data_IF_624811326126
#
_entry.id   IF_624811326126
#
_cell.length_a   1.000
_cell.length_b   1.000
_cell.length_c   1.000
_cell.angle_alpha   90.00
_cell.angle_beta   90.00
_cell.angle_gamma   90.00
#
_symmetry.space_group_name_H-M   'P 1'
#
loop_
_entity.id
_entity.type
_entity.pdbx_description
1 polymer ?
#
# COMPACT_ATOMS: atom_id res chain seq x y z
N UNK A 1 -5.84 -36.41 -4.96
CA UNK A 1 -4.79 -36.70 -5.54
C UNK A 1 -4.77 -37.96 -5.41
N UNK A 2 -4.87 -38.21 -4.13
CA UNK A 2 -4.83 -39.52 -3.47
C UNK A 2 -5.98 -40.27 -3.97
N UNK A 3 -6.56 -40.44 -4.05
CA UNK A 3 -7.98 -40.92 -4.98
C UNK A 3 -7.73 -41.22 -6.35
N UNK A 4 -7.29 -40.44 -7.33
CA UNK A 4 -7.08 -41.07 -8.44
C UNK A 4 -5.64 -42.13 -8.60
N UNK A 5 -4.79 -42.13 -7.95
CA UNK A 5 -3.78 -43.09 -7.91
C UNK A 5 -4.27 -43.99 -7.30
N UNK A 6 -5.49 -44.33 -7.06
CA UNK A 6 -6.05 -45.82 -6.28
C UNK A 6 -6.81 -46.41 -7.21
N UNK A 7 -7.27 -45.49 -8.56
CA UNK A 7 -8.28 -46.32 -9.61
C UNK A 7 -7.17 -46.90 -10.85
N UNK A 8 -6.18 -45.73 -10.60
CA UNK A 8 -4.99 -46.54 -12.17
C UNK A 8 -4.90 -47.53 -11.58
N UNK A 9 -4.28 -48.02 -10.02
CA UNK A 9 -3.59 -49.34 -9.83
C UNK A 9 -4.35 -50.16 -9.52
N UNK A 10 -5.88 -50.11 -9.75
CA UNK A 10 -6.88 -51.20 -9.98
C UNK A 10 -6.84 -51.73 -11.43
N UNK A 11 -7.22 -50.31 -12.18
CA UNK A 11 -6.88 -50.88 -14.14
C UNK A 11 -5.67 -51.76 -14.24
N UNK A 12 -4.82 -51.15 -13.65
CA UNK A 12 -3.50 -51.68 -14.30
C UNK A 12 -3.06 -53.80 -13.75
N UNK A 13 -4.44 -53.49 -12.33
CA UNK A 13 -4.10 -55.29 -12.03
C UNK A 13 -5.27 -56.07 -12.77
N UNK A 14 -5.81 -55.55 -13.76
CA UNK A 14 -7.22 -56.13 -13.95
C UNK A 14 -6.68 -56.39 -15.87
N UNK A 15 -4.88 -56.29 -15.80
CA UNK A 15 -4.77 -56.44 -17.29
C UNK A 15 -4.61 -57.22 -17.88
N UNK A 16 -4.93 -58.72 -17.61
CA UNK A 16 -4.67 -60.02 -17.94
C UNK A 16 -6.31 -60.75 -18.78
N UNK A 17 -7.43 -60.40 -18.40
CA UNK A 17 -8.33 -61.11 -18.82
C UNK A 17 -9.68 -60.41 -19.03
N UNK A 18 -9.41 -59.93 -20.70
CA UNK A 18 -10.48 -58.87 -21.05
C UNK A 18 -10.66 -58.13 -22.44
N UNK A 19 -11.21 -59.04 -23.45
CA UNK A 19 -11.46 -58.66 -24.73
C UNK A 19 -11.51 -57.11 -25.42
N UNK A 20 -11.76 -57.28 -26.61
CA UNK A 20 -12.32 -55.77 -27.29
C UNK A 20 -12.88 -54.80 -26.53
N UNK A 21 -14.11 -55.40 -25.76
CA UNK A 21 -14.70 -54.51 -24.96
C UNK A 21 -14.58 -53.41 -23.52
N UNK A 22 -13.77 -54.46 -23.01
CA UNK A 22 -12.75 -53.34 -22.11
C UNK A 22 -11.67 -52.43 -22.62
N UNK A 23 -11.28 -52.69 -23.81
CA UNK A 23 -10.18 -51.51 -24.47
C UNK A 23 -11.27 -50.44 -24.83
N UNK A 24 -12.63 -50.46 -25.30
CA UNK A 24 -13.41 -49.33 -25.96
C UNK A 24 -13.75 -48.60 -24.24
N UNK A 25 -14.41 -49.38 -22.89
CA UNK A 25 -14.24 -48.70 -22.11
C UNK A 25 -13.27 -48.26 -21.58
N UNK A 26 -12.42 -48.62 -21.59
CA UNK A 26 -10.82 -47.68 -20.64
C UNK A 26 -10.99 -46.25 -21.68
N UNK A 27 -10.80 -46.70 -22.81
CA UNK A 27 -10.69 -45.31 -24.00
C UNK A 27 -11.68 -44.53 -23.77
N UNK A 28 -13.27 -44.89 -23.51
CA UNK A 28 -14.06 -43.81 -23.05
C UNK A 28 -13.82 -42.79 -21.50
N UNK A 29 -13.45 -43.83 -21.00
CA UNK A 29 -13.08 -43.34 -19.81
C UNK A 29 -11.67 -42.35 -19.46
N UNK A 30 -11.04 -42.72 -20.32
CA UNK A 30 -9.31 -41.96 -20.38
C UNK A 30 -10.18 -40.46 -21.82
N UNK A 31 -11.20 -40.82 -22.15
CA UNK A 31 -11.28 -39.71 -23.13
C UNK A 31 -12.45 -38.54 -22.15
N UNK A 32 -12.92 -39.24 -21.43
CA UNK A 32 -14.19 -38.37 -20.63
C UNK A 32 -13.22 -37.65 -19.13
N UNK A 33 -12.26 -38.16 -18.79
CA UNK A 33 -11.17 -37.88 -18.04
C UNK A 33 -10.50 -36.65 -18.53
N UNK A 34 -9.89 -36.96 -19.85
CA UNK A 34 -9.20 -35.96 -20.45
C UNK A 34 -10.25 -34.30 -21.11
N UNK A 35 -11.69 -34.25 -21.06
CA UNK A 35 -12.25 -33.76 -21.35
C UNK A 35 -12.41 -33.12 -20.36
N UNK A 36 -12.88 -33.46 -19.05
CA UNK A 36 -12.91 -33.26 -17.38
C UNK A 36 -11.69 -32.08 -16.91
N UNK A 37 -10.38 -33.04 -17.35
CA UNK A 37 -9.13 -32.15 -17.20
C UNK A 37 -8.76 -30.89 -17.85
N UNK A 38 -9.42 -30.93 -19.29
CA UNK A 38 -9.60 -29.55 -20.24
C UNK A 38 -10.39 -28.48 -19.84
N UNK A 39 -11.84 -29.19 -19.13
CA UNK A 39 -12.33 -27.85 -18.70
C UNK A 39 -12.54 -27.41 -17.05
N UNK A 40 -11.62 -27.90 -16.26
CA UNK A 40 -11.02 -27.92 -14.92
C UNK A 40 -9.96 -27.00 -15.57
N UNK A 41 -8.88 -26.55 -16.98
CA UNK A 41 -7.81 -25.79 -17.29
C UNK A 41 -8.25 -24.14 -18.11
N UNK A 42 -9.75 -24.44 -18.51
CA UNK A 42 -10.13 -23.35 -18.89
C UNK A 42 -10.00 -22.01 -17.95
N UNK A 43 -9.44 -20.88 -18.23
CA UNK A 43 -9.84 -19.96 -16.88
C UNK A 43 -11.01 -19.51 -17.39
N UNK A 44 -11.54 -19.72 -16.77
CA UNK A 44 -13.21 -18.98 -16.67
C UNK A 44 -12.65 -17.78 -16.83
N UNK A 45 -13.16 -16.84 -17.78
CA UNK A 45 -12.52 -15.23 -18.03
C UNK A 45 -13.50 -14.77 -16.53
N UNK A 46 -12.68 -14.17 -15.71
CA UNK A 46 -13.53 -13.54 -14.83
C UNK A 46 -14.41 -12.61 -15.50
N UNK A 47 -15.64 -12.51 -15.52
CA UNK A 47 -16.29 -11.02 -15.78
C UNK A 47 -15.88 -10.05 -15.14
N UNK A 48 -15.50 -8.96 -15.47
CA UNK A 48 -14.93 -8.13 -15.14
C UNK A 48 -15.64 -6.97 -14.56
N UNK A 49 -16.17 -6.96 -13.89
CA UNK A 49 -16.87 -6.20 -13.48
C UNK A 49 -16.61 -5.27 -13.07
N UNK A 50 -17.42 -4.01 -13.74
CA UNK A 50 -17.18 -2.64 -13.99
C UNK A 50 -17.45 -1.88 -12.16
N UNK A 51 -16.66 -1.22 -11.71
CA UNK A 51 -16.21 -0.74 -10.27
C UNK A 51 -17.71 0.26 -10.40
N UNK A 52 -17.95 0.85 -11.38
CA UNK A 52 -19.08 2.08 -11.69
C UNK A 52 -20.43 1.42 -11.39
N UNK A 53 -20.63 0.24 -12.15
CA UNK A 53 -21.59 -0.29 -12.50
C UNK A 53 -21.91 -1.07 -11.06
N UNK A 54 -20.92 -1.68 -10.13
CA UNK A 54 -21.14 -2.19 -8.70
C UNK A 54 -21.10 -1.41 -7.63
N UNK A 55 -20.74 0.18 -7.77
CA UNK A 55 -21.03 1.08 -6.91
C UNK A 55 -22.14 1.65 -7.26
N UNK A 56 -22.68 1.58 -8.39
CA UNK A 56 -24.39 1.89 -8.30
C UNK A 56 -25.78 1.02 -8.01
N UNK A 57 -25.11 -0.22 -8.51
CA UNK A 57 -26.09 -1.61 -7.90
C UNK A 57 -26.13 -1.49 -6.73
N UNK A 58 -24.40 -1.39 -5.47
CA UNK A 58 -24.64 -1.00 -4.22
C UNK A 58 -25.47 0.52 -3.48
N UNK A 59 -26.39 0.89 -4.47
CA UNK A 59 -26.86 2.69 -4.28
C UNK A 59 -26.28 3.82 -4.03
N UNK A 60 -25.06 3.31 -4.57
CA UNK A 60 -24.45 4.72 -4.14
C UNK A 60 -24.23 5.90 -5.73
N UNK A 61 -24.29 7.14 -5.62
CA UNK A 61 -24.20 7.79 -6.76
C UNK A 61 -22.66 7.73 -7.16
N UNK A 62 -22.16 7.70 -8.49
CA UNK A 62 -21.05 7.75 -9.00
C UNK A 62 -20.73 8.75 -9.98
N UNK A 63 -20.17 9.47 -9.86
CA UNK A 63 -19.49 9.76 -11.80
C UNK A 63 -18.49 9.21 -12.32
N UNK A 64 -18.93 8.42 -13.40
CA UNK A 64 -18.09 7.49 -14.12
C UNK A 64 -16.59 8.60 -14.83
N UNK A 65 -16.02 9.73 -14.33
CA UNK A 65 -15.12 10.40 -14.97
C UNK A 65 -14.40 10.07 -13.11
N UNK A 66 -14.81 9.69 -12.08
CA UNK A 66 -14.05 9.56 -10.59
C UNK A 66 -13.53 8.21 -10.76
N UNK A 67 -13.85 7.16 -11.70
CA UNK A 67 -13.52 5.90 -11.69
C UNK A 67 -11.91 6.15 -11.93
N UNK A 68 -11.19 5.22 -11.00
CA UNK A 68 -9.85 4.97 -10.62
C UNK A 68 -8.96 3.95 -11.89
N UNK A 69 -7.90 5.08 -12.19
CA UNK A 69 -6.83 4.56 -13.32
C UNK A 69 -6.46 3.44 -12.92
N UNK A 70 -6.25 2.88 -11.82
CA UNK A 70 -5.58 1.58 -11.27
C UNK A 70 -6.63 1.35 -9.77
N UNK A 71 -6.40 -0.12 -9.24
CA UNK A 71 -7.38 -0.26 -8.37
C UNK A 71 -7.15 -1.61 -8.28
N UNK A 72 -7.14 -1.93 -6.80
CA UNK A 72 -6.46 -3.61 -6.15
C UNK A 72 -7.27 -3.59 -4.73
N UNK A 73 -7.83 -4.92 -3.94
CA UNK A 73 -8.13 -5.05 -2.83
C UNK A 73 -8.17 -6.22 -3.05
N UNK A 74 -7.37 -6.19 -1.30
CA UNK A 74 -6.61 -7.76 -1.21
C UNK A 74 -7.35 -8.25 0.18
N UNK A 75 -7.11 -9.12 0.39
CA UNK A 75 -7.54 -10.09 1.96
C UNK A 75 -5.60 -9.95 2.58
N UNK A 76 -6.16 -9.19 3.69
CA UNK A 76 -4.47 -9.08 4.19
C UNK A 76 -3.80 -10.43 4.68
N UNK A 77 -4.48 -11.10 5.25
CA UNK A 77 -3.97 -12.60 5.62
C UNK A 77 -3.21 -13.20 4.79
N UNK A 78 -3.92 -13.74 3.61
CA UNK A 78 -3.33 -14.60 2.59
C UNK A 78 -3.15 -13.66 1.26
N UNK A 79 -2.87 -12.26 0.87
CA UNK A 79 -2.39 -11.85 -0.05
C UNK A 79 -3.88 -12.15 -1.60
N UNK A 80 -4.84 -13.07 -1.22
CA UNK A 80 -5.59 -12.85 -1.75
C UNK A 80 -6.08 -11.67 -2.61
N UNK A 81 -6.11 -11.74 -4.04
CA UNK A 81 -6.73 -10.83 -4.46
C UNK A 81 -8.54 -10.82 -5.03
N UNK A 82 -9.25 -9.99 -3.91
CA UNK A 82 -10.67 -9.60 -4.17
C UNK A 82 -10.94 -9.15 -4.83
N UNK A 83 -10.36 -7.90 -5.79
CA UNK A 83 -10.81 -7.05 -6.87
C UNK A 83 -9.64 -6.89 -7.42
N UNK A 84 -9.65 -6.04 -8.57
CA UNK A 84 -8.28 -5.80 -9.53
C UNK A 84 -9.02 -5.03 -10.76
N UNK A 85 -8.34 -4.25 -10.79
CA UNK A 85 -8.32 -3.48 -12.10
C UNK A 85 -6.85 -2.05 -12.96
N UNK A 86 -6.86 -2.63 -13.80
CA UNK A 86 -4.72 -1.99 -13.94
C UNK A 86 -4.13 -2.25 -12.94
N UNK A 87 -4.07 -3.19 -12.22
CA UNK A 87 -2.90 -3.26 -11.25
C UNK A 87 -1.83 -3.42 -11.13
N UNK A 88 -1.35 -3.67 -12.37
CA UNK A 88 0.36 -3.50 -12.87
C UNK A 88 1.00 -2.52 -13.51
N UNK A 89 -0.56 -0.96 -13.48
CA UNK A 89 -0.18 -0.09 -14.37
C UNK A 89 0.77 1.01 -13.81
N UNK A 90 1.60 1.47 -13.66
CA UNK A 90 3.08 2.61 -13.44
C UNK A 90 2.27 3.77 -12.83
N UNK A 91 2.10 4.29 -11.81
CA UNK A 91 1.59 5.46 -11.70
C UNK A 91 2.70 6.29 -10.28
N UNK A 92 2.42 7.66 -10.52
CA UNK A 92 3.26 8.45 -9.32
C UNK A 92 2.27 8.19 -7.89
N UNK A 93 2.73 7.60 -6.98
CA UNK A 93 2.07 7.62 -5.89
C UNK A 93 1.68 8.78 -4.83
N UNK A 94 2.61 9.98 -5.22
CA UNK A 94 2.38 11.09 -4.61
C UNK A 94 2.90 10.54 -3.01
N UNK A 95 2.13 11.68 -2.53
CA UNK A 95 2.51 11.08 -0.50
C UNK A 95 2.11 9.65 -0.25
N UNK A 96 1.63 8.78 -1.13
CA UNK A 96 1.19 7.46 -0.45
C UNK A 96 3.39 6.89 -0.37
N UNK A 97 3.67 7.52 -1.09
CA UNK A 97 5.54 6.84 -0.71
C UNK A 97 5.83 7.37 0.63
N UNK A 98 5.32 8.04 1.50
CA UNK A 98 5.42 8.19 2.59
C UNK A 98 4.93 6.91 3.64
N UNK A 99 4.35 5.99 3.00
CA UNK A 99 3.90 4.46 3.74
C UNK A 99 5.83 3.79 3.88
N UNK A 100 6.48 3.79 2.81
CA UNK A 100 7.78 3.21 2.86
C UNK A 100 9.02 4.13 3.89
N UNK A 101 8.46 5.03 3.73
CA UNK A 101 9.24 6.21 5.00
C UNK A 101 8.81 5.35 5.77
N UNK A 102 8.03 5.81 6.39
CA UNK A 102 7.25 5.04 7.87
C UNK A 102 7.70 3.63 7.95
N UNK A 103 7.44 3.01 6.53
CA UNK A 103 8.11 1.64 6.94
C UNK A 103 8.94 1.49 7.35
N UNK A 104 10.91 2.20 6.95
CA UNK A 104 12.12 1.84 7.40
C UNK A 104 11.97 2.65 9.02
N UNK A 105 11.45 3.56 8.95
CA UNK A 105 11.71 4.01 10.50
C UNK A 105 11.04 3.05 11.77
N UNK A 106 10.00 2.06 11.30
CA UNK A 106 9.47 1.16 12.03
C UNK A 106 10.23 -0.15 11.86
N UNK A 107 10.71 -0.38 10.80
CA UNK A 107 12.16 -1.34 10.98
C UNK A 107 13.06 -1.02 11.74
N UNK A 108 13.53 0.02 11.83
CA UNK A 108 15.12 0.88 12.52
C UNK A 108 14.63 0.72 13.72
N UNK A 109 13.64 0.64 14.36
CA UNK A 109 13.26 0.97 15.82
C UNK A 109 12.83 -1.09 16.08
N UNK A 110 12.50 -1.40 14.97
CA UNK A 110 12.01 -2.97 15.64
C UNK A 110 13.90 -3.70 15.71
N UNK A 111 14.68 -2.87 15.11
CA UNK A 111 16.11 -3.25 15.40
C UNK A 111 16.87 -2.62 16.25
N UNK A 112 16.30 -1.77 17.32
CA UNK A 112 17.09 -0.94 17.76
C UNK A 112 17.83 0.01 17.41
N UNK A 113 17.65 0.40 16.33
CA UNK A 113 18.49 1.84 16.28
C UNK A 113 17.58 3.20 16.15
N UNK A 114 16.24 2.79 16.68
CA UNK A 114 15.54 3.88 16.84
C UNK A 114 14.70 3.58 18.00
N UNK A 115 13.94 4.93 18.54
CA UNK A 115 12.83 4.31 19.65
C UNK A 115 11.75 5.28 19.23
N UNK A 116 10.64 5.42 19.67
CA UNK A 116 9.38 5.74 19.23
C UNK A 116 9.34 7.30 20.11
N UNK A 117 9.99 7.14 21.25
CA UNK A 117 9.96 8.21 22.35
C UNK A 117 11.72 9.20 22.22
N UNK A 118 11.88 8.54 21.18
CA UNK A 118 13.78 9.13 20.58
C UNK A 118 12.90 10.92 19.97
N UNK A 119 13.57 11.75 20.25
CA UNK A 119 13.55 13.01 20.15
C UNK A 119 14.49 13.41 19.18
N UNK A 120 13.91 14.36 18.02
CA UNK A 120 14.37 14.82 16.54
C UNK A 120 14.57 16.29 17.12
N UNK A 121 16.00 16.82 16.97
CA UNK A 121 15.75 18.49 17.43
C UNK A 121 15.51 19.01 15.65
N UNK A 122 14.76 19.77 15.66
CA UNK A 122 14.18 20.47 14.13
C UNK A 122 15.80 21.50 14.06
N UNK A 123 15.80 21.34 12.30
CA UNK A 123 17.12 22.32 11.95
C UNK A 123 16.11 23.31 11.75
N UNK A 124 16.61 24.42 11.03
CA UNK A 124 16.85 25.30 10.56
C UNK A 124 15.83 25.39 8.87
N UNK A 125 16.86 24.47 8.66
CA UNK A 125 16.30 23.51 6.84
C UNK A 125 14.83 22.91 7.30
N UNK A 126 14.33 22.06 8.53
CA UNK A 126 13.08 21.22 8.19
C UNK A 126 12.08 22.19 9.10
N UNK A 127 12.52 23.34 9.58
CA UNK A 127 11.32 24.84 9.45
C UNK A 127 11.28 25.17 8.34
N UNK A 128 12.38 26.01 7.77
CA UNK A 128 11.65 26.08 6.60
C UNK A 128 11.20 25.47 5.43
N UNK A 129 11.23 23.83 5.45
CA UNK A 129 11.09 22.97 4.20
C UNK A 129 9.51 23.37 4.87
N UNK A 130 8.99 23.64 6.44
CA UNK A 130 7.69 23.15 6.99
C UNK A 130 6.70 24.80 6.23
N UNK A 131 7.12 25.26 5.75
CA UNK A 131 6.93 26.56 5.58
C UNK A 131 6.46 26.91 3.99
N UNK A 132 7.04 25.72 3.08
CA UNK A 132 6.71 25.74 1.76
C UNK A 132 5.15 25.69 1.46
N UNK A 133 4.03 26.31 0.61
CA UNK A 133 2.77 26.06 0.90
C UNK A 133 2.79 25.47 -0.48
N UNK A 134 3.40 24.73 -1.13
CA UNK A 134 3.24 24.01 -2.56
C UNK A 134 3.14 22.88 -2.44
N UNK A 135 3.52 22.51 -1.25
CA UNK A 135 3.83 20.93 -0.46
C UNK A 135 3.28 21.00 0.84
N UNK A 136 2.20 19.82 0.75
CA UNK A 136 1.78 19.12 2.02
C UNK A 136 2.40 19.42 3.49
N UNK A 137 2.53 20.06 4.75
CA UNK A 137 3.26 20.32 5.67
C UNK A 137 2.23 20.83 6.53
N UNK A 138 2.82 20.28 8.19
CA UNK A 138 2.29 21.37 8.96
C UNK A 138 3.75 22.18 10.14
N UNK A 139 3.50 23.12 10.74
CA UNK A 139 4.49 23.89 11.39
C UNK A 139 5.58 22.93 12.42
N UNK A 140 6.64 23.31 11.53
CA UNK A 140 8.03 22.86 12.20
C UNK A 140 8.68 24.17 12.99
N UNK A 141 8.57 23.94 14.19
CA UNK A 141 9.53 25.03 14.68
C UNK A 141 11.40 24.52 14.91
N UNK A 142 12.07 25.22 14.14
CA UNK A 142 13.33 25.20 14.83
C UNK A 142 13.93 25.06 16.15
N UNK A 143 14.56 24.72 16.76
CA UNK A 143 15.02 24.20 18.04
C UNK A 143 14.40 23.13 18.74
N UNK A 144 12.95 22.77 18.57
CA UNK A 144 12.20 22.29 19.20
C UNK A 144 12.04 20.51 18.53
N UNK A 145 12.21 19.80 20.05
CA UNK A 145 12.33 18.20 19.56
C UNK A 145 10.82 18.02 19.87
N UNK A 146 11.16 17.14 18.17
CA UNK A 146 9.78 16.01 18.44
C UNK A 146 10.22 15.01 18.68
N UNK A 147 9.25 13.96 19.16
CA UNK A 147 9.76 12.20 19.32
C UNK A 147 9.28 12.13 18.00
N UNK A 148 9.90 10.42 17.65
CA UNK A 148 9.72 9.98 16.21
C UNK A 148 8.17 9.81 16.19
N UNK A 149 7.47 9.35 17.07
CA UNK A 149 6.28 9.17 17.17
C UNK A 149 5.07 10.30 16.88
N UNK A 150 6.05 11.89 16.94
CA UNK A 150 5.07 12.33 16.47
C UNK A 150 5.34 12.87 15.00
N UNK A 151 6.44 12.88 14.98
CA UNK A 151 6.57 12.79 13.50
C UNK A 151 6.37 11.60 12.23
N UNK A 152 5.87 10.68 13.03
CA UNK A 152 5.41 9.50 12.23
C UNK A 152 3.34 10.30 11.73
N UNK A 153 2.94 10.72 13.06
CA UNK A 153 1.55 11.29 13.32
C UNK A 153 1.38 12.10 12.23
N UNK A 154 2.21 12.92 12.13
CA UNK A 154 2.58 14.79 11.18
C UNK A 154 2.82 13.76 9.58
N UNK A 155 3.32 12.86 9.79
CA UNK A 155 3.63 12.20 8.06
C UNK A 155 2.39 12.01 7.46
N UNK A 156 1.92 11.09 8.26
CA UNK A 156 0.77 10.02 7.93
C UNK A 156 -0.74 10.88 7.73
N UNK A 157 -0.74 11.76 8.74
CA UNK A 157 -2.08 12.51 8.78
C UNK A 157 -2.54 13.83 7.79
N UNK A 158 -1.34 14.66 8.49
CA UNK A 158 -1.83 15.77 7.85
C UNK A 158 -0.54 15.57 6.44
N UNK A 159 -0.12 15.15 6.36
CA UNK A 159 0.92 14.70 4.91
C UNK A 159 2.24 15.36 5.33
N UNK A 160 2.90 15.76 6.30
CA UNK A 160 3.77 16.54 6.53
C UNK A 160 5.39 16.26 5.81
N UNK A 161 5.72 17.05 4.72
CA UNK A 161 6.86 16.60 4.53
C UNK A 161 8.27 16.76 5.07
N UNK A 162 8.34 18.12 5.53
CA UNK A 162 9.31 18.11 6.26
C UNK A 162 9.46 17.06 7.78
N UNK A 163 8.18 16.49 7.97
CA UNK A 163 8.36 15.98 9.36
C UNK A 163 9.05 13.85 8.45
N UNK A 164 8.24 14.54 7.04
CA UNK A 164 8.63 13.09 6.38
C UNK A 164 10.42 13.13 6.16
N UNK A 165 11.03 13.99 5.96
CA UNK A 165 12.04 14.29 5.86
C UNK A 165 12.77 14.17 7.28
N UNK A 166 12.51 14.80 8.68
CA UNK A 166 12.84 14.28 9.64
C UNK A 166 13.22 12.92 10.04
N UNK A 167 12.45 12.17 9.26
CA UNK A 167 12.03 10.61 9.99
C UNK A 167 13.46 10.46 8.88
N UNK A 168 13.39 10.58 7.59
CA UNK A 168 14.18 9.60 6.85
C UNK A 168 15.74 10.45 7.10
N UNK A 169 15.62 11.42 7.77
CA UNK A 169 17.07 11.81 8.11
C UNK A 169 17.34 10.96 9.72
N UNK A 170 16.71 10.66 10.23
CA UNK A 170 16.83 9.86 11.57
C UNK A 170 17.42 8.54 10.74
N UNK A 171 16.68 7.94 9.75
CA UNK A 171 17.19 6.62 9.45
C UNK A 171 18.40 6.59 8.35
N UNK A 172 18.76 7.85 8.00
CA UNK A 172 19.77 8.12 7.46
C UNK A 172 19.80 9.47 7.02
N UNK A 173 21.54 9.79 7.35
CA UNK A 173 21.11 11.52 7.50
C UNK A 173 21.45 12.18 5.69
N UNK A 174 22.31 10.84 4.93
CA UNK A 174 22.45 11.16 3.53
C UNK A 174 20.82 10.31 2.66
N UNK A 175 20.31 12.12 2.43
CA UNK A 175 19.45 11.38 1.63
C UNK A 175 18.95 10.69 0.61
N UNK A 176 20.20 10.48 -0.08
CA UNK A 176 20.27 9.81 -1.17
C UNK A 176 20.98 8.22 -0.98
N UNK A 177 21.50 7.97 0.04
CA UNK A 177 21.55 6.45 0.62
C UNK A 177 20.07 6.40 1.42
N UNK A 178 19.36 7.00 1.81
CA UNK A 178 18.24 6.88 2.28
C UNK A 178 16.89 6.22 0.98
N UNK A 179 17.31 7.11 0.15
CA UNK A 179 16.57 6.76 -1.26
C UNK A 179 17.33 4.81 -1.87
N UNK A 180 18.43 4.84 -1.83
CA UNK A 180 18.70 3.40 -1.47
C UNK A 180 18.02 2.37 -1.00
N UNK A 181 17.77 2.85 0.12
CA UNK A 181 17.53 1.81 0.83
C UNK A 181 16.13 1.58 1.26
N UNK A 182 15.12 2.81 0.57
CA UNK A 182 13.75 2.61 -0.15
C UNK A 182 13.68 1.58 -1.18
N UNK A 183 14.41 1.69 -2.17
CA UNK A 183 14.39 0.96 -3.66
C UNK A 183 14.93 -0.41 -3.54
N UNK A 184 15.93 -0.83 -2.05
CA UNK A 184 16.56 -2.19 -1.96
C UNK A 184 15.11 -2.78 -1.65
N UNK A 185 14.79 -1.81 -0.07
CA UNK A 185 13.09 -2.69 0.58
C UNK A 185 12.11 -2.92 -0.59
N UNK A 186 11.80 -1.97 -1.22
CA UNK A 186 10.65 -2.21 -2.38
C UNK A 186 11.21 -4.02 -3.11
N UNK A 187 12.31 -3.45 -3.77
CA UNK A 187 12.82 -5.19 -3.99
C UNK A 187 12.79 -6.41 -3.07
N UNK A 188 13.04 -5.99 -1.97
CA UNK A 188 12.93 -7.19 -1.03
C UNK A 188 11.07 -8.18 -0.82
N UNK A 189 10.20 -6.37 -0.64
CA UNK A 189 8.95 -6.84 -0.44
C UNK A 189 8.55 -7.45 -1.58
N UNK A 190 9.27 -7.67 -2.72
CA UNK A 190 8.70 -8.06 -4.46
C UNK A 190 7.81 -6.90 -5.03
N UNK A 191 7.87 -5.42 -4.82
CA UNK A 191 7.42 -4.39 -5.45
C UNK A 191 8.58 -4.53 -6.65
N UNK A 192 8.06 -5.02 -7.37
CA UNK A 192 8.94 -4.90 -9.00
C UNK A 192 8.73 -3.95 -9.77
N UNK A 193 7.99 -3.19 -9.54
CA UNK A 193 7.52 -2.00 -10.75
C UNK A 193 7.52 -0.25 -9.70
N UNK A 194 8.20 -0.67 -8.55
CA UNK A 194 8.50 0.66 -7.46
C UNK A 194 9.83 0.80 -8.02
N UNK A 195 9.58 2.51 -7.74
CA UNK A 195 11.21 3.38 -8.34
C UNK A 195 10.98 4.23 -7.14
N UNK A 196 11.81 4.76 -6.26
CA UNK A 196 11.82 6.02 -5.44
C UNK A 196 12.72 6.59 -5.80
N UNK A 197 12.21 7.96 -6.32
CA UNK A 197 13.24 9.25 -6.61
C UNK A 197 13.42 10.08 -4.90
N UNK A 198 12.72 9.76 -4.31
CA UNK A 198 12.68 10.84 -3.54
C UNK A 198 11.92 10.21 -1.72
N UNK A 199 11.86 11.13 -0.95
CA UNK A 199 11.23 10.16 0.31
C UNK A 199 9.56 10.40 0.89
N UNK A 200 9.10 11.51 0.51
CA UNK A 200 8.64 11.88 0.56
C UNK A 200 7.00 12.20 -0.62
N UNK A 201 7.35 11.92 -1.53
CA UNK A 201 6.52 11.62 -2.98
C UNK A 201 6.13 12.94 -3.29
N UNK A 202 6.64 13.99 -2.95
CA UNK A 202 6.81 15.38 -3.64
C UNK A 202 8.19 15.13 -4.13
N UNK A 203 8.03 15.87 -5.79
CA UNK A 203 9.59 15.96 -6.10
C UNK A 203 10.56 17.42 -5.77
N UNK A 204 11.89 16.72 -5.16
CA UNK A 204 13.01 17.61 -4.54
C UNK A 204 13.14 19.03 -5.46
N UNK A 205 13.02 19.59 -6.33
CA UNK A 205 12.26 20.75 -6.70
C UNK A 205 10.94 21.73 -6.47
N UNK A 206 10.34 21.34 -5.71
CA UNK A 206 9.19 21.37 -4.98
C UNK A 206 10.11 22.18 -3.31
N UNK A 207 10.87 21.32 -3.12
CA UNK A 207 11.93 22.20 -1.43
C UNK A 207 12.63 22.85 -1.41
N UNK A 208 12.52 23.98 -2.73
CA UNK A 208 13.53 25.28 -2.62
C UNK A 208 14.77 25.10 -2.76
N UNK A 209 15.34 24.12 -2.67
CA UNK A 209 16.81 23.81 -2.52
C UNK A 209 17.62 23.20 -1.17
N UNK A 210 16.22 23.01 -0.33
CA UNK A 210 16.58 22.50 1.38
C UNK A 210 15.94 20.82 1.30
N UNK A 211 16.20 20.55 -0.20
CA UNK A 211 15.95 18.48 0.21
C UNK A 211 16.67 18.46 -1.16
N UNK A 212 17.37 17.93 -1.52
CA UNK A 212 17.97 17.55 -2.97
C UNK A 212 18.77 16.49 -2.63
N UNK A 213 18.28 14.95 -2.80
CA UNK A 213 19.29 13.88 -3.10
C UNK A 213 20.52 13.74 -4.21
N UNK A 214 21.45 13.64 -3.46
CA UNK A 214 22.37 13.57 -4.95
C UNK A 214 22.17 11.98 -5.88
N UNK A 215 22.69 12.71 -7.09
CA UNK A 215 22.44 11.50 -8.24
C UNK A 215 20.93 11.43 -8.70
N UNK A 216 20.27 11.90 -7.99
CA UNK A 216 18.64 12.03 -8.16
C UNK A 216 17.89 12.99 -9.04
N UNK A 217 16.77 13.04 -10.24
CA UNK A 217 16.62 13.96 -10.77
C UNK A 217 15.75 14.72 -9.94
N UNK A 218 15.37 16.01 -9.42
CA UNK A 218 14.49 16.73 -8.82
C UNK A 218 13.34 17.15 -9.43
N UNK A 219 13.30 16.75 -10.68
CA UNK A 219 12.21 16.88 -11.01
C UNK A 219 11.28 15.50 -11.46
N UNK A 220 11.96 14.49 -10.76
CA UNK A 220 11.53 13.19 -11.28
C UNK A 220 10.16 12.93 -9.77
N UNK A 221 9.34 11.98 -10.34
CA UNK A 221 8.55 11.51 -9.36
C UNK A 221 8.78 9.96 -8.51
N UNK A 222 8.46 9.66 -7.84
CA UNK A 222 8.07 8.25 -7.15
C UNK A 222 7.26 7.43 -8.42
N UNK A 223 7.83 6.13 -8.76
CA UNK A 223 6.90 5.35 -9.70
C UNK A 223 6.43 4.02 -8.83
N UNK A 224 5.17 3.60 -8.62
CA UNK A 224 4.56 2.40 -8.31
C UNK A 224 3.30 1.67 -9.19
N UNK A 225 2.94 0.93 -8.42
CA UNK A 225 1.53 0.59 -8.94
C UNK A 225 0.99 -0.16 -8.06
N UNK A 226 -0.27 -0.29 -8.03
CA UNK A 226 -1.91 -0.66 -7.07
C UNK A 226 -0.92 -1.51 -6.68
N UNK A 227 -0.61 -2.76 -6.87
CA UNK A 227 -0.06 -4.11 -6.60
C UNK A 227 0.98 -4.25 -5.63
N UNK A 228 2.07 -3.00 -5.91
CA UNK A 228 3.11 -3.04 -5.29
C UNK A 228 2.83 -2.51 -4.02
N UNK A 229 2.13 -1.21 -4.05
CA UNK A 229 1.11 -0.74 -2.69
C UNK A 229 0.70 -1.72 -2.08
N UNK A 230 -0.25 -2.41 -2.32
CA UNK A 230 -0.96 -3.42 -1.93
C UNK A 230 -0.08 -4.33 -0.72
N UNK A 231 1.23 -4.61 -1.58
CA UNK A 231 2.47 -5.64 -0.74
C UNK A 231 3.00 -5.12 -0.15
N UNK A 232 3.16 -3.56 -0.17
CA UNK A 232 3.91 -2.39 1.07
C UNK A 232 3.06 -2.43 1.88
N UNK A 233 1.66 -2.03 2.06
CA UNK A 233 0.47 -1.84 3.14
C UNK A 233 0.07 -3.08 3.94
N UNK A 234 0.42 -4.28 3.26
CA UNK A 234 -0.08 -5.31 3.78
C UNK A 234 1.23 -5.93 4.86
N UNK A 235 2.28 -5.71 4.40
CA UNK A 235 3.41 -6.10 4.60
C UNK A 235 3.91 -5.43 6.32
N UNK A 236 3.07 -3.82 5.86
CA UNK A 236 3.25 -3.05 6.55
C UNK A 236 2.54 -3.17 7.98
N UNK A 237 1.43 -3.76 7.46
CA UNK A 237 0.17 -4.25 8.98
C UNK A 237 -0.01 -5.69 9.56
N UNK A 238 1.17 -6.44 8.87
CA UNK A 238 1.26 -7.78 9.64
C UNK A 238 2.46 -7.66 10.33
N UNK A 239 4.06 -6.58 9.70
CA UNK A 239 5.03 -6.72 11.24
C UNK A 239 4.94 -5.65 11.66
N UNK A 240 4.35 -4.29 11.56
CA UNK A 240 4.26 -3.08 12.18
C UNK A 240 2.54 -2.45 12.38
N UNK A 241 2.16 -3.53 13.37
CA UNK A 241 0.46 -3.12 13.00
C UNK A 241 0.31 -2.10 13.93
N UNK A 242 1.00 -1.94 14.73
CA UNK A 242 0.95 -0.29 15.45
C UNK A 242 1.19 0.94 14.83
N UNK A 243 1.36 0.51 13.81
CA UNK A 243 1.56 1.82 13.07
C UNK A 243 -0.04 2.36 12.70
N UNK A 244 -1.20 1.52 12.43
CA UNK A 244 -2.29 1.94 12.57
C UNK A 244 -3.22 3.01 13.39
N UNK A 245 -2.32 2.22 14.73
CA UNK A 245 -3.17 3.69 16.05
C UNK A 245 -2.94 5.38 15.63
N UNK A 246 -1.89 5.28 14.77
CA UNK A 246 -1.89 6.81 14.29
C UNK A 246 -2.81 7.22 13.01
N UNK A 247 -3.27 6.40 12.60
CA UNK A 247 -4.24 6.68 11.37
C UNK A 247 -5.97 6.42 11.73
N UNK A 248 -6.25 6.29 12.75
CA UNK A 248 -7.33 4.82 12.97
C UNK A 248 -8.37 5.99 13.59
N UNK A 249 -8.10 7.50 13.41
CA UNK A 249 -9.09 8.35 14.02
C UNK A 249 -9.13 9.69 12.82
N UNK A 250 -10.27 9.70 12.81
CA UNK A 250 -11.00 11.38 11.84
C UNK A 250 -10.03 12.46 12.22
N UNK A 251 -9.44 12.22 13.47
CA UNK A 251 -8.83 13.71 14.27
C UNK A 251 -7.64 13.25 15.22
N UNK A 252 -7.15 13.70 14.97
CA UNK A 252 -5.54 13.34 15.58
C UNK A 252 -4.83 14.56 16.13
N UNK A 253 -4.43 14.62 17.38
CA UNK A 253 -3.71 15.70 17.84
C UNK A 253 -1.71 15.73 17.63
N UNK A 254 -1.19 16.20 17.95
CA UNK A 254 0.76 15.98 17.77
C UNK A 254 1.12 16.91 18.90
N UNK A 255 1.79 16.86 19.39
CA UNK A 255 2.51 17.42 20.42
C UNK A 255 1.63 17.42 21.55
N UNK A 256 0.68 16.84 21.96
CA UNK A 256 -0.34 17.31 22.99
C UNK A 256 0.41 17.86 24.35
N UNK A 257 -0.31 18.35 24.97
CA UNK A 257 0.08 19.26 26.31
C UNK A 257 1.13 20.28 26.00
N UNK A 258 1.90 20.31 25.07
CA UNK A 258 2.87 21.14 24.51
C UNK A 258 2.24 22.83 24.06
N UNK A 259 3.57 23.72 24.52
CA UNK A 259 3.20 24.92 23.28
C UNK A 259 3.11 24.42 22.10
N UNK A 260 2.92 23.68 21.33
CA UNK A 260 3.32 23.23 20.17
C UNK A 260 2.11 22.01 19.50
N UNK A 261 1.35 22.14 20.32
CA UNK A 261 0.11 21.14 19.67
C UNK A 261 -0.70 21.73 18.79
N UNK A 262 -0.84 20.60 17.81
CA UNK A 262 -1.87 20.67 16.90
C UNK A 262 -3.08 19.53 16.72
N UNK A 263 -3.90 20.31 15.56
CA UNK A 263 -4.98 19.13 15.83
C UNK A 263 -4.82 19.27 14.24
N UNK A 264 -5.34 17.93 13.84
CA UNK A 264 -5.79 17.80 12.30
C UNK A 264 -6.98 17.16 11.99
N UNK A 265 -7.33 17.09 11.39
CA UNK A 265 -8.75 16.68 10.65
C UNK A 265 -8.09 15.95 9.47
N UNK A 266 -8.23 14.12 9.54
CA UNK A 266 -7.53 13.29 8.76
C UNK A 266 -8.00 13.91 7.18
N UNK A 267 -7.63 13.58 6.37
CA UNK A 267 -7.55 13.35 4.48
C UNK A 267 -8.31 12.15 4.17
N UNK A 268 -8.17 10.96 5.13
CA UNK A 268 -8.76 9.48 4.92
C UNK A 268 -10.41 10.01 5.12
N UNK A 269 -11.43 10.61 4.58
CA UNK A 269 -12.97 10.47 4.64
C UNK A 269 -13.45 9.36 4.69
N UNK A 270 -12.99 7.84 4.35
CA UNK A 270 -13.45 6.50 4.57
C UNK A 270 -13.58 6.16 6.32
N UNK A 271 -12.67 6.79 7.27
CA UNK A 271 -12.60 6.42 8.75
C UNK A 271 -13.74 6.46 9.55
N UNK A 272 -13.97 5.92 10.14
CA UNK A 272 -15.23 6.01 11.03
C UNK A 272 -15.38 7.41 11.93
N UNK A 273 -16.38 7.88 12.01
CA UNK A 273 -16.65 9.70 12.25
C UNK A 273 -16.50 10.55 11.30
N UNK A 274 -15.69 10.37 10.25
CA UNK A 274 -15.20 11.17 8.93
C UNK A 274 -16.52 11.52 8.06
N UNK A 275 -16.21 12.03 6.83
CA UNK A 275 -17.47 12.12 6.08
C UNK A 275 -18.02 10.98 5.13
N UNK A 276 -17.56 9.92 4.99
CA UNK A 276 -17.86 8.64 4.02
C UNK A 276 -17.88 7.23 5.13
N UNK A 277 -17.68 7.41 6.65
CA UNK A 277 -17.30 6.88 7.48
C UNK A 277 -18.05 5.11 7.19
N UNK A 278 -16.60 3.89 7.10
CA UNK A 278 -16.90 3.05 6.70
C UNK A 278 -16.55 1.99 8.23
N UNK A 279 -17.52 1.35 8.94
CA UNK A 279 -16.52 0.77 10.29
C UNK A 279 -16.33 -0.10 9.54
N UNK A 280 -14.73 0.06 10.75
CA UNK A 280 -13.82 -1.01 10.18
C UNK A 280 -12.64 -0.17 9.55
N UNK A 281 -13.17 0.51 8.90
CA UNK A 281 -11.55 1.25 8.42
C UNK A 281 -10.54 2.04 9.36
N UNK A 282 -9.30 1.58 9.39
CA UNK A 282 -8.75 1.91 10.54
C UNK A 282 -7.46 2.73 10.03
N UNK A 283 -6.89 3.30 8.90
CA UNK A 283 -6.12 3.94 7.58
C UNK A 283 -6.08 3.70 6.33
N UNK A 284 -5.47 4.09 5.68
CA UNK A 284 -3.57 4.23 5.92
C UNK A 284 -3.11 5.72 5.74
N UNK A 285 -3.26 5.81 4.14
CA UNK A 285 -2.43 7.02 3.71
C UNK A 285 -3.61 7.64 2.39
N UNK A 286 -3.82 9.15 2.28
CA UNK A 286 -3.66 9.45 0.80
C UNK A 286 -2.61 10.09 0.44
N UNK A 287 -2.75 10.12 -0.91
CA UNK A 287 -1.70 10.94 -2.21
C UNK A 287 -2.33 12.21 -2.62
N UNK A 288 -1.77 12.87 -2.87
CA UNK A 288 -2.30 14.06 -4.25
C UNK A 288 -1.18 14.55 -5.27
N UNK A 289 -1.16 14.30 -6.60
CA UNK A 289 -0.09 15.35 -7.43
C UNK A 289 -0.81 16.58 -7.94
N UNK A 290 0.20 17.36 -8.49
CA UNK A 290 0.22 18.28 -8.93
C UNK A 290 -0.76 18.16 -10.46
N UNK A 291 -0.81 17.36 -10.72
CA UNK A 291 -1.62 17.20 -12.11
C UNK A 291 -3.29 16.31 -11.40
N UNK A 292 -3.86 16.66 -10.23
CA UNK A 292 -5.11 16.33 -10.11
C UNK A 292 -5.59 14.92 -9.59
N UNK A 293 -4.44 14.35 -9.39
CA UNK A 293 -4.47 13.15 -9.30
C UNK A 293 -4.66 12.82 -7.43
N UNK A 294 -5.77 11.56 -7.15
CA UNK A 294 -5.92 11.56 -6.01
C UNK A 294 -5.56 9.84 -5.48
N UNK A 295 -5.03 9.63 -4.94
CA UNK A 295 -4.45 8.07 -4.37
C UNK A 295 -4.40 7.65 -3.25
N UNK A 296 -5.15 6.53 -2.64
CA UNK A 296 -5.52 5.85 -1.47
C UNK A 296 -5.28 4.60 -1.30
N UNK A 297 -4.73 4.83 0.26
CA UNK A 297 -4.98 3.23 0.79
C UNK A 297 -5.97 3.40 1.98
N UNK A 298 -6.78 2.26 1.84
CA UNK A 298 -7.21 2.06 2.92
C UNK A 298 -7.34 0.69 3.37
N UNK A 299 -7.18 0.51 5.11
CA UNK A 299 -6.43 -0.67 5.42
C UNK A 299 -8.15 -0.59 6.34
N UNK A 300 -8.80 -2.19 6.53
CA UNK A 300 -10.16 -2.71 7.17
C UNK A 300 -9.62 -3.82 7.79
N UNK A 301 -10.39 -3.37 9.50
CA UNK A 301 -10.41 -4.77 10.04
C UNK A 301 -11.26 -5.03 11.22
N UNK A 302 -12.49 -5.85 10.98
CA UNK A 302 -13.66 -6.04 11.23
C UNK A 302 -14.16 -7.46 10.87
N UNK A 303 -14.47 -8.25 11.74
CA UNK A 303 -15.14 -9.48 11.68
C UNK A 303 -14.61 -10.54 10.99
N UNK A 304 -13.25 -10.37 11.45
CA UNK A 304 -12.02 -11.41 11.17
C UNK A 304 -11.57 -11.84 9.41
N UNK A 305 -12.22 -10.41 8.86
CA UNK A 305 -11.93 -9.69 7.81
C UNK A 305 -10.62 -8.82 8.05
N UNK A 306 -9.37 -8.84 7.02
CA UNK A 306 -7.86 -7.78 7.09
C UNK A 306 -8.04 -7.41 5.75
N UNK A 307 -8.38 -6.25 5.54
CA UNK A 307 -8.44 -5.86 3.92
C UNK A 307 -7.59 -4.88 3.82
N UNK A 308 -6.54 -4.71 2.30
CA UNK A 308 -5.87 -3.43 2.13
C UNK A 308 -6.75 -3.17 0.86
N UNK A 309 -7.26 -2.04 0.20
CA UNK A 309 -7.72 -1.48 -0.90
C UNK A 309 -6.81 -0.48 -1.19
N UNK A 310 -6.02 -0.31 -2.66
CA UNK A 310 -5.32 0.65 -3.00
C UNK A 310 -6.09 1.41 -4.60
N UNK A 311 -6.37 2.82 -4.54
CA UNK A 311 -6.83 3.36 -5.53
C UNK A 311 -5.70 3.98 -6.18
N UNK A 312 -5.86 4.46 -7.02
CA UNK A 312 -4.63 5.03 -8.11
C UNK A 312 -5.36 6.03 -9.06
N UNK A 313 -4.97 7.45 -9.05
CA UNK A 313 -5.53 8.46 -10.37
C UNK A 313 -7.09 8.55 -10.43
N UNK A 314 -7.39 9.13 -9.51
CA UNK A 314 -8.49 9.12 -9.47
C UNK A 314 -9.02 10.40 -9.68
#
# INVERSE_FOLDING_TARGET
MKFIFKYVIIILKYKNKGGKRLKRLVKFWLTVSLLFLVSILTPTKAETVDIVELTKNAGYEVNPADKPKASIVIDAYTGRILWQDNIDEERDPASISKVMTVYLVMESIAKGDLSLTQKITASKEDAAISSIYAISNNKIVEGVEYPIEELIKMTLVPSSNAATIMLANAVDKDSAAFIVKMNKKAKELGMNHTTFNNASGAVAELFNGYYQPEGYDASKPNQTTARDLAILAMDLMNRYPQVLQYTNSAVVKTMEGTPYEEKFDTYNYSLPGAKYGVEGVNGLKTGSSGYGSFNYIATYEKNQMKLVEVVLGV
#
